data_IF_179581362747
#
_entry.id   IF_179581362747
#
_cell.length_a   1.000
_cell.length_b   1.000
_cell.length_c   1.000
_cell.angle_alpha   90.00
_cell.angle_beta   90.00
_cell.angle_gamma   90.00
#
_symmetry.space_group_name_H-M   'P 1'
#
loop_
_entity.id
_entity.type
_entity.pdbx_description
1 polymer ?
#
# COMPACT_ATOMS: atom_id res chain seq x y z
N UNK A 1 -22.51 -1.76 2.08
CA UNK A 1 -21.47 -0.89 3.74
C UNK A 1 -20.74 0.21 2.45
N UNK A 2 -20.57 1.72 2.87
CA UNK A 2 -19.99 2.51 1.98
C UNK A 2 -18.59 1.57 2.36
N UNK A 3 -17.65 2.11 1.36
CA UNK A 3 -15.85 1.36 1.34
C UNK A 3 -15.22 1.98 2.16
N UNK A 4 -14.23 1.08 3.17
CA UNK A 4 -13.64 2.06 3.89
C UNK A 4 -12.88 3.48 3.72
N UNK A 5 -12.58 3.71 2.60
CA UNK A 5 -12.25 4.99 2.33
C UNK A 5 -13.12 5.99 1.98
N UNK A 6 -14.55 5.83 1.97
CA UNK A 6 -15.65 7.06 2.10
C UNK A 6 -15.89 7.08 3.43
N UNK A 7 -14.90 8.16 4.05
CA UNK A 7 -15.30 8.39 5.70
C UNK A 7 -16.51 9.54 5.44
N UNK A 8 -16.53 10.32 4.80
CA UNK A 8 -16.99 11.68 4.59
C UNK A 8 -18.33 11.68 5.58
N UNK A 9 -18.32 12.60 6.34
CA UNK A 9 -18.98 12.82 7.17
C UNK A 9 -19.60 11.75 8.37
N UNK A 10 -18.39 10.75 8.82
CA UNK A 10 -18.16 10.37 9.59
C UNK A 10 -18.08 10.39 10.87
N UNK A 11 -18.88 10.69 12.10
CA UNK A 11 -18.67 10.99 13.49
C UNK A 11 -17.39 11.30 13.84
N UNK A 12 -16.77 11.86 14.06
CA UNK A 12 -14.79 11.73 14.56
C UNK A 12 -14.81 12.95 15.39
N UNK A 13 -14.55 12.49 16.98
CA UNK A 13 -14.37 13.53 17.56
C UNK A 13 -12.96 13.51 18.41
N UNK A 14 -11.99 12.83 17.76
CA UNK A 14 -10.64 12.61 17.69
C UNK A 14 -10.37 13.48 17.30
N UNK A 15 -9.13 14.08 18.23
CA UNK A 15 -8.14 15.49 17.74
C UNK A 15 -7.31 14.76 16.74
N UNK A 16 -7.06 15.53 16.06
CA UNK A 16 -6.26 15.53 14.45
C UNK A 16 -4.77 15.62 14.93
N UNK A 17 -3.69 15.29 14.70
CA UNK A 17 -2.71 15.30 14.88
C UNK A 17 -1.98 16.01 13.76
N UNK A 18 -1.26 16.98 13.90
CA UNK A 18 -0.72 17.87 12.86
C UNK A 18 0.72 18.15 12.36
N UNK A 19 1.39 17.18 13.58
CA UNK A 19 2.76 16.66 13.53
C UNK A 19 3.46 16.50 11.94
N UNK A 20 4.23 17.07 11.59
CA UNK A 20 5.11 16.60 10.26
C UNK A 20 5.68 15.26 10.63
N UNK A 21 5.29 13.90 10.08
CA UNK A 21 5.62 12.50 9.74
C UNK A 21 7.19 12.62 8.99
N UNK A 22 8.05 12.56 9.84
CA UNK A 22 9.52 12.43 8.96
C UNK A 22 9.39 11.00 8.37
N UNK A 23 9.76 10.80 7.48
CA UNK A 23 9.73 9.77 5.86
C UNK A 23 10.72 8.86 6.67
N UNK A 24 10.71 7.46 6.67
CA UNK A 24 11.28 7.13 7.04
C UNK A 24 11.73 5.77 5.83
N UNK A 25 13.32 5.59 5.81
CA UNK A 25 13.99 5.83 4.13
C UNK A 25 12.90 4.27 3.96
N UNK A 26 12.17 3.43 4.25
CA UNK A 26 11.56 2.23 3.27
C UNK A 26 10.28 3.54 3.01
N UNK A 27 10.08 4.05 3.70
CA UNK A 27 8.46 4.69 2.65
C UNK A 27 8.97 5.65 1.69
N UNK A 28 10.86 6.19 1.31
CA UNK A 28 11.15 6.98 0.53
C UNK A 28 11.03 5.60 -0.29
N UNK A 29 11.38 4.45 -0.32
CA UNK A 29 11.77 3.46 -1.18
C UNK A 29 10.23 3.22 -2.02
N UNK A 30 8.95 2.96 -1.04
CA UNK A 30 7.86 2.30 -1.48
C UNK A 30 7.28 4.04 -2.80
N UNK A 31 7.55 5.28 -2.04
CA UNK A 31 6.99 6.56 -3.07
C UNK A 31 8.05 5.93 -4.30
N UNK A 32 9.22 5.94 -4.19
CA UNK A 32 10.01 5.81 -5.60
C UNK A 32 9.78 4.78 -6.45
N UNK A 33 9.16 3.75 -6.15
CA UNK A 33 8.81 2.32 -6.73
C UNK A 33 7.19 2.75 -7.27
N UNK A 34 6.41 3.12 -6.12
CA UNK A 34 5.14 3.98 -6.99
C UNK A 34 5.59 4.88 -8.45
N UNK A 35 6.39 5.76 -8.13
CA UNK A 35 6.96 6.26 -9.49
C UNK A 35 7.49 5.52 -10.45
N UNK A 36 7.94 4.90 -10.18
CA UNK A 36 8.79 3.86 -11.31
C UNK A 36 7.74 2.95 -12.35
N UNK A 37 6.93 2.31 -11.45
CA UNK A 37 5.97 1.59 -11.62
C UNK A 37 4.80 2.45 -12.58
N UNK A 38 4.42 3.73 -12.18
CA UNK A 38 4.17 4.48 -13.19
C UNK A 38 4.31 4.81 -14.29
N UNK A 39 6.24 5.40 -14.55
CA UNK A 39 6.92 5.46 -15.70
C UNK A 39 6.57 4.21 -16.21
N UNK A 40 6.94 2.93 -16.19
CA UNK A 40 6.94 1.99 -17.02
C UNK A 40 5.41 1.38 -17.11
N UNK A 41 4.09 2.89 -16.72
CA UNK A 41 2.89 1.75 -17.39
C UNK A 41 2.36 0.98 -16.71
N UNK A 42 3.02 0.27 -16.05
CA UNK A 42 2.21 -1.05 -15.16
C UNK A 42 1.35 -0.27 -14.32
N UNK A 43 1.10 0.82 -13.66
CA UNK A 43 -0.11 1.33 -12.80
C UNK A 43 -0.34 2.84 -13.25
N UNK A 44 -1.85 3.39 -12.78
CA UNK A 44 -1.71 4.70 -12.86
C UNK A 44 -2.25 4.72 -11.40
N UNK A 45 -2.62 6.08 -11.01
CA UNK A 45 -3.42 6.67 -10.01
C UNK A 45 -4.65 6.00 -9.26
N UNK A 46 -5.45 5.64 -10.76
CA UNK A 46 -6.57 5.31 -10.41
C UNK A 46 -6.85 4.21 -9.97
N UNK A 47 -5.78 3.20 -11.07
CA UNK A 47 -5.73 1.49 -10.19
C UNK A 47 -5.20 1.46 -9.02
N UNK A 48 -4.12 2.17 -8.39
CA UNK A 48 -3.68 2.56 -6.97
C UNK A 48 -4.56 2.98 -5.88
N UNK A 49 -5.51 3.55 -6.72
CA UNK A 49 -6.66 4.13 -5.76
C UNK A 49 -7.90 2.66 -5.51
N UNK A 50 -7.92 2.27 -6.62
CA UNK A 50 -9.09 0.74 -6.53
C UNK A 50 -8.34 -0.08 -5.68
N UNK A 51 -7.14 0.07 -5.61
CA UNK A 51 -6.58 -1.33 -5.14
C UNK A 51 -6.49 -1.51 -3.43
N UNK A 52 -6.11 0.15 -3.04
CA UNK A 52 -6.47 0.71 -1.73
C UNK A 52 -7.50 0.38 -0.99
N UNK A 53 -8.68 0.96 -1.88
CA UNK A 53 -10.54 1.32 -1.79
C UNK A 53 -11.07 -0.34 -1.80
N UNK A 54 -10.06 -1.36 -2.24
CA UNK A 54 -10.50 -2.65 -2.17
C UNK A 54 -10.13 -3.42 -1.11
N UNK A 55 -9.09 -2.97 -0.15
CA UNK A 55 -9.11 -3.34 1.35
C UNK A 55 -10.00 -3.69 2.09
N UNK A 56 -10.20 -4.79 2.99
CA UNK A 56 -11.21 -4.82 3.78
C UNK A 56 -10.96 -3.80 4.47
N UNK A 57 -12.17 -3.87 5.85
CA UNK A 57 -12.16 -2.72 6.77
C UNK A 57 -11.04 -2.74 7.61
N UNK A 58 -10.69 -4.21 8.16
CA UNK A 58 -9.76 -4.71 9.01
C UNK A 58 -8.49 -4.41 8.74
N UNK A 59 -7.79 -4.84 7.41
CA UNK A 59 -6.53 -4.32 6.78
C UNK A 59 -6.26 -3.00 7.03
N UNK A 60 -7.26 -2.25 6.35
CA UNK A 60 -7.77 -0.59 5.53
C UNK A 60 -6.94 -0.15 7.17
N UNK A 61 -7.82 -0.40 8.09
CA UNK A 61 -7.34 0.43 9.54
C UNK A 61 -6.22 0.08 10.46
N UNK A 62 -5.70 -1.30 9.99
CA UNK A 62 -4.09 -1.38 10.53
C UNK A 62 -2.90 -1.37 10.17
N UNK A 63 -2.95 -0.91 8.61
CA UNK A 63 -1.97 -0.58 8.32
C UNK A 63 -1.82 0.86 7.55
N UNK A 64 -0.31 1.31 7.90
CA UNK A 64 -0.08 2.90 7.89
C UNK A 64 -0.22 3.52 6.50
N UNK A 65 0.03 4.63 6.35
CA UNK A 65 -0.28 5.34 4.98
C UNK A 65 0.67 4.27 3.63
N UNK A 66 1.85 4.15 3.86
CA UNK A 66 2.60 3.69 2.52
C UNK A 66 2.56 2.00 2.82
N UNK A 67 2.36 1.41 4.01
CA UNK A 67 1.99 0.21 4.31
C UNK A 67 0.55 -0.27 3.09
N UNK A 68 -0.11 0.82 3.17
CA UNK A 68 -1.73 0.54 2.16
C UNK A 68 -0.98 0.44 0.81
N UNK A 69 -0.21 1.23 0.57
CA UNK A 69 -0.01 1.91 -1.33
C UNK A 69 1.29 0.28 -1.29
N UNK A 70 2.07 0.03 -0.46
CA UNK A 70 2.73 -1.58 -1.06
C UNK A 70 1.74 -2.60 -1.09
N UNK A 71 0.45 -2.90 -0.45
CA UNK A 71 -0.23 -3.78 -0.59
C UNK A 71 -0.76 -3.49 -1.78
N UNK A 72 -1.03 -2.04 -2.12
CA UNK A 72 -2.17 -2.20 -3.31
C UNK A 72 -0.86 -2.47 -4.29
N UNK A 73 0.59 -1.52 -4.51
CA UNK A 73 0.91 -2.41 -5.48
C UNK A 73 1.41 -3.48 -5.39
N UNK A 74 1.33 -4.45 -4.97
CA UNK A 74 1.52 -5.90 -4.60
C UNK A 74 0.68 -6.78 -5.26
N UNK A 75 -1.09 -5.90 -5.21
CA UNK A 75 -2.44 -6.46 -5.54
C UNK A 75 -2.01 -6.45 -6.51
N UNK A 76 -1.76 -4.82 -7.40
CA UNK A 76 -1.32 -4.62 -9.38
C UNK A 76 -0.49 -5.66 -9.90
N UNK A 77 0.68 -5.86 -9.38
CA UNK A 77 1.24 -6.67 -10.12
C UNK A 77 1.07 -7.79 -10.24
N UNK A 78 0.27 -8.59 -9.04
CA UNK A 78 0.02 -9.91 -8.96
C UNK A 78 -1.62 -9.93 -10.08
N UNK A 79 -2.91 -9.11 -9.97
CA UNK A 79 -3.37 -9.00 -10.98
C UNK A 79 -2.90 -9.27 -12.37
N UNK A 80 -1.99 -8.11 -12.71
CA UNK A 80 -1.50 -8.18 -14.04
C UNK A 80 -0.90 -9.34 -14.64
N UNK A 81 -0.27 -10.25 -13.65
CA UNK A 81 0.57 -11.27 -14.11
C UNK A 81 2.37 -11.28 -14.24
N UNK A 82 2.68 -9.56 -13.28
CA UNK A 82 3.94 -9.09 -13.63
C UNK A 82 4.46 -9.95 -12.47
N UNK A 83 4.32 -10.58 -11.46
CA UNK A 83 4.85 -11.55 -10.65
C UNK A 83 3.64 -11.92 -9.71
N UNK A 84 4.25 -13.45 -9.54
CA UNK A 84 3.20 -14.16 -8.24
C UNK A 84 3.01 -13.99 -7.29
N UNK A 85 2.27 -14.33 -5.87
CA UNK A 85 1.91 -14.48 -4.83
C UNK A 85 3.40 -15.15 -4.00
N UNK A 86 3.57 -15.91 -4.58
CA UNK A 86 4.85 -17.34 -3.90
C UNK A 86 6.20 -16.79 -5.00
N UNK A 87 6.35 -15.88 -6.05
CA UNK A 87 7.32 -14.90 -6.22
C UNK A 87 8.18 -14.25 -4.89
N UNK A 88 6.92 -13.01 -4.50
CA UNK A 88 7.30 -12.48 -3.52
C UNK A 88 7.35 -12.88 -2.19
N UNK A 89 6.36 -13.91 -1.64
CA UNK A 89 6.83 -14.67 -0.48
C UNK A 89 7.91 -15.65 -0.48
N UNK A 90 8.39 -15.95 -1.42
CA UNK A 90 9.82 -16.85 -1.10
C UNK A 90 10.95 -16.09 -1.25
N UNK A 91 10.99 -14.69 -2.05
CA UNK A 91 11.90 -13.47 -1.74
C UNK A 91 11.95 -13.08 -0.33
N UNK A 92 10.37 -12.54 0.14
CA UNK A 92 10.62 -12.24 1.92
C UNK A 92 11.15 -12.92 3.01
N UNK A 93 10.75 -14.68 2.80
CA UNK A 93 11.13 -15.49 3.22
C UNK A 93 13.08 -15.71 3.32
N UNK A 94 13.29 -15.49 1.88
CA UNK A 94 14.90 -15.79 1.50
C UNK A 94 15.43 -14.22 2.95
N UNK A 95 15.09 -12.72 2.41
CA UNK A 95 15.05 -12.00 2.76
C UNK A 95 15.26 -12.07 4.54
N UNK A 96 14.64 -12.85 5.24
CA UNK A 96 14.00 -13.06 6.64
C UNK A 96 15.54 -13.61 7.46
N UNK A 97 15.44 -15.00 6.61
CA UNK A 97 16.69 -15.57 6.82
C UNK A 97 18.22 -14.86 6.94
N UNK A 98 18.63 -14.05 5.83
CA UNK A 98 19.99 -13.41 5.68
C UNK A 98 20.06 -11.98 6.70
N UNK A 99 18.96 -11.43 7.79
CA UNK A 99 18.82 -10.88 8.28
C UNK A 99 19.04 -11.88 9.87
N UNK A 100 19.30 -12.98 9.81
CA UNK A 100 19.89 -13.40 11.22
C UNK A 100 21.47 -13.68 10.99
#
# INVERSE_FOLDING_TARGET
MPKVHDRGGWPNDDAIDPDEHEMEEWERQVDALNGVLGDKGLKNTDQLRRAIESLDLKTYESLAYYEKWTAAMEMLLVEQGVMTKEEIDAKMASLAQDKK
#
